data_IF_731667102096
#
_entry.id   IF_731667102096
#
_cell.length_a   1.000
_cell.length_b   1.000
_cell.length_c   1.000
_cell.angle_alpha   90.00
_cell.angle_beta   90.00
_cell.angle_gamma   90.00
#
_symmetry.space_group_name_H-M   'P 1'
#
loop_
_entity.id
_entity.type
_entity.pdbx_description
1 polymer ?
#
# COMPACT_ATOMS: atom_id res chain seq x y z
N UNK A 1 0.05 28.76 27.66
CA UNK A 1 0.53 26.91 27.55
C UNK A 1 0.50 26.69 25.96
N UNK A 2 -1.13 27.21 25.10
CA UNK A 2 -1.24 27.10 23.65
C UNK A 2 -0.01 27.95 22.62
N UNK A 3 0.10 28.76 23.22
CA UNK A 3 1.19 29.79 22.07
C UNK A 3 2.25 29.17 21.76
N UNK A 4 3.21 28.46 22.96
CA UNK A 4 3.79 27.44 23.26
C UNK A 4 3.67 26.35 22.33
N UNK A 5 3.17 25.61 22.86
CA UNK A 5 2.93 24.34 21.63
C UNK A 5 2.92 25.14 20.16
N UNK A 6 1.88 25.90 19.57
CA UNK A 6 1.81 26.59 18.18
C UNK A 6 3.04 26.67 17.69
N UNK A 7 3.94 27.37 18.74
CA UNK A 7 5.28 27.89 18.15
C UNK A 7 6.23 26.61 18.12
N UNK A 8 6.27 25.44 18.96
CA UNK A 8 7.00 24.67 18.62
C UNK A 8 6.55 23.42 17.18
N UNK A 9 5.31 23.43 17.47
CA UNK A 9 4.53 22.55 16.33
C UNK A 9 4.89 23.42 15.10
N UNK A 10 4.97 24.84 14.80
CA UNK A 10 5.52 25.56 13.36
C UNK A 10 6.78 25.33 13.01
N UNK A 11 7.74 25.48 14.30
CA UNK A 11 9.13 25.46 14.08
C UNK A 11 9.33 23.44 13.62
N UNK A 12 8.61 23.16 13.97
CA UNK A 12 8.58 21.53 13.53
C UNK A 12 8.41 21.06 12.09
N UNK A 13 7.72 22.07 11.77
CA UNK A 13 7.04 21.89 10.76
C UNK A 13 7.70 22.73 9.57
N UNK A 14 8.42 24.08 9.97
CA UNK A 14 9.34 24.91 9.21
C UNK A 14 10.75 23.89 8.78
N UNK A 15 11.17 23.18 9.99
CA UNK A 15 12.16 21.85 10.13
C UNK A 15 11.81 21.00 9.08
N UNK A 16 11.05 20.27 8.90
CA UNK A 16 10.12 18.94 8.60
C UNK A 16 10.45 19.48 6.96
N UNK A 17 9.62 20.34 6.56
CA UNK A 17 8.99 20.24 5.32
C UNK A 17 9.56 21.72 4.53
N UNK A 18 10.02 22.98 5.22
CA UNK A 18 10.24 24.00 4.40
C UNK A 18 11.73 24.50 4.15
N UNK A 19 12.70 23.45 4.77
CA UNK A 19 13.98 23.54 4.78
C UNK A 19 14.27 22.21 3.87
N UNK A 20 13.85 21.39 3.53
CA UNK A 20 14.17 20.22 2.87
C UNK A 20 13.15 20.81 0.76
N UNK A 21 12.53 21.33 1.42
CA UNK A 21 11.81 21.88 -0.31
C UNK A 21 13.07 23.10 -0.44
N UNK A 22 13.09 23.95 0.19
CA UNK A 22 13.94 24.92 -0.37
C UNK A 22 15.21 24.17 -0.85
N UNK A 23 16.08 23.69 0.10
CA UNK A 23 16.99 22.54 -0.44
C UNK A 23 17.07 22.08 -2.11
N UNK A 24 15.97 21.55 -2.25
CA UNK A 24 15.90 20.73 -3.60
C UNK A 24 15.34 22.14 -4.37
N UNK A 25 15.01 23.57 -3.95
CA UNK A 25 14.64 24.44 -5.09
C UNK A 25 16.02 25.12 -5.28
N UNK A 26 16.68 25.64 -4.20
CA UNK A 26 18.07 26.15 -4.66
C UNK A 26 19.17 25.29 -4.83
N UNK A 27 19.19 24.23 -5.65
CA UNK A 27 20.07 23.46 -5.77
C UNK A 27 20.76 23.60 -7.49
N UNK A 28 20.03 24.75 -7.88
CA UNK A 28 20.21 24.81 -9.16
C UNK A 28 19.94 24.24 -10.24
N UNK A 29 19.77 22.08 -10.24
CA UNK A 29 19.54 21.95 -11.36
C UNK A 29 18.18 21.30 -11.46
N UNK A 30 17.47 21.97 -10.85
CA UNK A 30 15.37 21.73 -10.91
C UNK A 30 15.15 23.07 -12.09
N UNK A 31 14.36 22.72 -13.15
CA UNK A 31 14.06 23.45 -13.96
C UNK A 31 12.89 24.05 -13.17
N UNK A 32 12.31 25.29 -13.75
CA UNK A 32 10.99 25.95 -13.15
C UNK A 32 9.83 24.86 -13.00
N UNK A 33 9.52 23.98 -14.26
CA UNK A 33 8.78 23.21 -14.06
C UNK A 33 8.70 22.18 -12.66
N UNK A 34 9.86 21.93 -12.93
CA UNK A 34 9.80 20.44 -11.28
C UNK A 34 9.84 21.36 -9.76
N UNK A 35 10.07 22.54 -10.08
CA UNK A 35 9.67 23.09 -8.90
C UNK A 35 8.25 23.41 -8.66
N UNK A 36 7.60 24.08 -9.73
CA UNK A 36 6.05 24.22 -9.32
C UNK A 36 5.66 22.43 -9.09
N UNK A 37 6.03 21.41 -9.95
CA UNK A 37 5.56 20.29 -9.31
C UNK A 37 5.72 19.86 -7.88
N UNK A 38 6.77 20.23 -7.42
CA UNK A 38 7.19 19.84 -5.88
C UNK A 38 6.34 20.85 -4.93
N UNK A 39 6.07 21.76 -5.36
CA UNK A 39 5.15 22.92 -4.60
C UNK A 39 3.80 22.61 -4.57
N UNK A 40 2.99 22.07 -5.87
CA UNK A 40 2.11 21.59 -5.94
C UNK A 40 1.89 20.36 -5.23
N UNK A 41 2.74 19.05 -5.41
CA UNK A 41 2.79 18.10 -4.29
C UNK A 41 2.67 18.10 -2.82
N UNK A 42 3.38 19.13 -2.33
CA UNK A 42 3.67 19.93 -1.16
C UNK A 42 2.41 20.71 -0.49
N UNK A 43 1.81 21.26 -1.61
CA UNK A 43 0.28 21.90 -1.19
C UNK A 43 -0.74 20.93 -0.90
N UNK A 44 -0.56 20.01 -1.64
CA UNK A 44 -1.67 18.67 -1.36
C UNK A 44 -1.55 17.47 -0.37
N UNK A 45 -0.29 17.64 -0.24
CA UNK A 45 0.02 17.22 1.25
C UNK A 45 -0.34 17.91 2.45
N UNK A 46 -0.51 18.70 2.11
CA UNK A 46 -0.46 20.21 3.43
C UNK A 46 -2.14 19.86 3.97
N UNK A 47 -2.77 20.01 2.44
CA UNK A 47 -3.93 19.65 2.17
C UNK A 47 -4.58 18.82 2.62
N UNK A 48 -3.94 17.59 2.35
CA UNK A 48 -4.27 16.01 3.01
C UNK A 48 -4.46 16.40 4.72
N UNK A 49 -3.29 16.81 4.91
CA UNK A 49 -2.91 16.55 6.25
C UNK A 49 -4.05 17.41 7.50
N UNK A 50 -4.18 18.23 6.74
CA UNK A 50 -5.07 19.06 7.65
C UNK A 50 -6.55 18.66 7.46
N UNK A 51 -7.17 17.88 6.40
CA UNK A 51 -8.20 17.20 6.20
C UNK A 51 -8.69 16.11 7.14
N UNK A 52 -7.43 15.33 7.10
CA UNK A 52 -7.10 14.08 8.51
C UNK A 52 -6.86 14.65 9.69
N UNK A 53 -6.82 15.72 10.06
CA UNK A 53 -6.64 16.89 11.44
C UNK A 53 -8.15 16.91 11.78
N UNK A 54 -8.43 17.33 10.68
CA UNK A 54 -10.17 18.26 11.04
C UNK A 54 -11.21 16.97 11.21
N UNK A 55 -11.18 16.09 10.04
CA UNK A 55 -11.73 14.27 10.66
C UNK A 55 -11.46 14.07 11.38
N UNK A 56 -10.35 13.67 12.21
CA UNK A 56 -9.58 13.12 13.47
C UNK A 56 -10.40 13.62 14.64
N UNK A 57 -10.11 15.12 14.81
CA UNK A 57 -10.96 15.74 15.95
C UNK A 57 -12.20 15.90 15.78
N UNK A 58 -13.08 16.04 15.13
CA UNK A 58 -14.40 15.29 14.91
C UNK A 58 -14.85 14.24 15.30
N UNK A 59 -14.42 13.32 14.81
CA UNK A 59 -14.50 11.88 15.28
C UNK A 59 -14.32 12.06 16.32
N UNK A 60 -13.19 12.38 17.13
CA UNK A 60 -12.99 11.57 18.60
C UNK A 60 -14.00 12.35 19.30
N UNK A 61 -14.40 14.24 18.73
CA UNK A 61 -15.47 15.10 19.62
C UNK A 61 -16.68 14.40 19.51
N UNK A 62 -16.84 13.29 18.65
CA UNK A 62 -18.32 12.51 19.11
C UNK A 62 -18.06 11.38 19.59
N UNK A 63 -16.59 10.72 20.38
CA UNK A 63 -17.23 9.87 21.24
C UNK A 63 -16.63 8.64 20.42
N UNK A 64 -15.88 8.38 19.11
CA UNK A 64 -15.41 7.24 18.07
C UNK A 64 -14.50 7.05 18.60
N UNK A 65 -14.06 5.81 19.20
CA UNK A 65 -13.19 5.16 19.50
C UNK A 65 -12.24 4.39 18.62
N UNK A 66 -13.02 3.98 17.63
CA UNK A 66 -12.23 3.46 16.56
C UNK A 66 -11.03 3.94 16.28
N UNK A 67 -10.29 5.22 16.21
CA UNK A 67 -9.11 5.92 15.94
C UNK A 67 -8.26 5.97 16.61
N UNK A 68 -8.11 4.91 17.30
CA UNK A 68 -7.10 4.50 18.89
C UNK A 68 -6.42 3.41 18.37
N UNK A 69 -6.94 2.35 17.49
CA UNK A 69 -6.55 1.27 17.26
C UNK A 69 -5.03 1.29 16.16
N UNK A 70 -4.06 1.67 16.96
CA UNK A 70 -2.28 1.54 16.29
C UNK A 70 -2.38 -0.11 16.43
N UNK A 71 -3.38 -0.79 14.80
CA UNK A 71 -2.50 -1.83 14.56
C UNK A 71 -1.32 -2.05 14.63
N UNK A 72 -0.71 -3.54 15.15
CA UNK A 72 0.79 -3.32 15.33
C UNK A 72 1.29 -3.97 14.11
N UNK A 73 1.34 -3.07 12.81
CA UNK A 73 1.35 -3.49 11.52
C UNK A 73 2.49 -3.98 11.14
N UNK A 74 3.74 -4.40 11.97
CA UNK A 74 4.53 -5.21 11.49
C UNK A 74 4.08 -6.84 11.75
N UNK A 75 3.85 -6.88 13.06
CA UNK A 75 2.75 -8.66 12.64
C UNK A 75 2.03 -8.83 11.98
N UNK A 76 1.27 -7.53 11.54
CA UNK A 76 0.30 -8.03 10.75
C UNK A 76 0.92 -8.36 9.25
N UNK A 77 2.40 -8.15 8.54
CA UNK A 77 2.87 -8.42 7.17
C UNK A 77 3.28 -9.70 7.73
N UNK A 78 4.00 -10.22 8.73
CA UNK A 78 4.64 -11.11 9.09
C UNK A 78 3.32 -12.18 8.85
N UNK A 79 2.07 -12.29 9.57
CA UNK A 79 0.84 -13.22 9.32
C UNK A 79 0.31 -13.21 8.21
N UNK A 80 0.61 -12.09 7.42
CA UNK A 80 0.64 -12.08 5.83
C UNK A 80 0.75 -13.01 4.82
N UNK A 81 2.53 -12.57 5.33
CA UNK A 81 3.13 -13.40 4.59
C UNK A 81 3.55 -14.75 4.65
N UNK A 82 3.10 -15.22 5.77
CA UNK A 82 3.05 -16.77 6.05
C UNK A 82 1.44 -17.26 5.80
N UNK A 83 0.44 -16.69 5.56
CA UNK A 83 -0.70 -16.88 4.93
C UNK A 83 -0.37 -16.86 3.33
N UNK A 84 0.01 -16.04 3.00
CA UNK A 84 0.46 -15.98 1.59
C UNK A 84 1.32 -17.57 1.14
N UNK A 85 2.30 -17.69 2.08
CA UNK A 85 3.01 -18.51 1.13
C UNK A 85 2.49 -20.42 1.50
N UNK A 86 1.33 -20.13 2.61
CA UNK A 86 0.44 -21.74 2.58
C UNK A 86 -0.56 -21.46 1.85
N UNK A 87 -0.77 -20.43 1.15
CA UNK A 87 -1.64 -20.03 0.31
C UNK A 87 -1.42 -20.31 -1.06
N UNK A 88 0.20 -20.12 -1.69
CA UNK A 88 0.64 -20.64 -2.58
C UNK A 88 1.00 -22.26 -2.64
N UNK A 89 1.39 -22.88 -1.75
CA UNK A 89 1.63 -23.86 -1.64
C UNK A 89 1.10 -25.03 -1.82
N UNK A 90 -0.86 -24.47 -1.54
CA UNK A 90 -1.85 -25.43 -1.61
C UNK A 90 -2.18 -24.97 -2.80
N UNK A 91 -2.03 -23.77 -3.62
CA UNK A 91 -2.18 -23.54 -5.37
C UNK A 91 -1.58 -24.58 -5.90
N UNK A 92 0.01 -24.65 -5.94
CA UNK A 92 0.83 -25.40 -6.09
C UNK A 92 0.47 -27.20 -5.93
N UNK A 93 0.23 -27.96 -5.27
CA UNK A 93 -0.14 -28.91 -4.97
C UNK A 93 -1.46 -29.19 -5.92
N UNK A 94 -2.33 -28.14 -5.82
CA UNK A 94 -3.79 -28.47 -6.69
C UNK A 94 -3.49 -28.66 -8.11
N UNK A 95 -2.66 -27.26 -8.44
CA UNK A 95 -2.18 -27.21 -10.26
C UNK A 95 -1.34 -28.68 -10.27
N UNK A 96 -0.79 -29.17 -9.60
CA UNK A 96 0.40 -30.29 -9.39
C UNK A 96 -0.41 -31.57 -10.03
N UNK A 97 -1.71 -31.90 -9.41
CA UNK A 97 -2.58 -32.83 -9.53
C UNK A 97 -3.30 -32.91 -10.62
N UNK A 98 -3.87 -31.38 -11.31
CA UNK A 98 -4.53 -31.43 -12.34
C UNK A 98 -3.81 -31.13 -13.69
N UNK A 99 -2.53 -31.10 -13.67
CA UNK A 99 -1.00 -31.51 -15.06
C UNK A 99 -1.72 -32.05 -15.99
N UNK A 100 -2.31 -31.67 -17.42
CA UNK A 100 -2.39 -33.50 -18.01
C UNK A 100 -1.90 -33.22 -19.17
N UNK A 101 -1.56 -31.92 -19.51
CA UNK A 101 -0.41 -31.44 -20.60
C UNK A 101 0.49 -31.14 -20.57
N UNK A 102 1.96 -31.27 -21.64
CA UNK A 102 3.16 -30.34 -21.37
C UNK A 102 2.71 -29.16 -21.35
N UNK A 103 2.07 -28.01 -22.30
CA UNK A 103 1.82 -26.82 -21.92
C UNK A 103 1.35 -26.71 -21.03
N UNK A 104 0.80 -26.70 -20.11
CA UNK A 104 0.22 -26.71 -18.74
C UNK A 104 1.62 -27.02 -17.72
N UNK A 105 2.01 -28.15 -17.68
CA UNK A 105 3.71 -28.12 -17.00
C UNK A 105 4.48 -26.76 -17.24
N UNK A 106 4.36 -26.57 -18.02
CA UNK A 106 5.99 -25.18 -18.86
C UNK A 106 5.01 -23.88 -18.13
N UNK A 107 3.78 -23.74 -18.03
CA UNK A 107 3.32 -22.68 -17.15
C UNK A 107 2.85 -22.41 -16.20
N UNK A 108 2.84 -24.06 -15.67
CA UNK A 108 3.47 -23.66 -14.40
C UNK A 108 4.60 -23.62 -13.51
N UNK A 109 5.47 -24.41 -14.30
CA UNK A 109 6.59 -24.17 -13.96
C UNK A 109 7.51 -23.01 -14.32
N UNK A 110 7.03 -21.96 -15.22
CA UNK A 110 6.77 -20.59 -15.31
C UNK A 110 6.73 -19.80 -14.55
N UNK A 111 5.21 -19.86 -13.88
CA UNK A 111 5.01 -19.43 -12.95
C UNK A 111 5.62 -19.72 -11.28
N UNK A 112 5.99 -21.04 -11.04
CA UNK A 112 7.05 -21.34 -9.84
C UNK A 112 8.02 -20.44 -9.98
N UNK A 113 8.90 -20.39 -11.25
CA UNK A 113 10.42 -19.61 -11.02
C UNK A 113 9.78 -17.93 -11.09
N UNK A 114 8.84 -17.57 -11.56
CA UNK A 114 8.82 -16.09 -11.70
C UNK A 114 8.62 -15.85 -10.07
N UNK A 115 7.98 -16.77 -9.32
CA UNK A 115 7.54 -16.33 -8.03
C UNK A 115 8.87 -15.91 -7.15
N UNK A 116 9.52 -17.51 -7.63
CA UNK A 116 10.81 -18.00 -6.54
C UNK A 116 11.97 -16.65 -6.74
N UNK A 117 11.79 -15.82 -8.13
CA UNK A 117 12.95 -14.77 -8.69
C UNK A 117 12.31 -13.84 -7.55
N UNK A 118 11.37 -13.52 -7.82
CA UNK A 118 10.67 -11.91 -7.10
C UNK A 118 10.82 -12.63 -5.59
N UNK A 119 10.64 -13.49 -4.86
CA UNK A 119 11.01 -13.59 -3.28
C UNK A 119 12.09 -13.54 -2.92
N UNK A 120 12.90 -13.78 -4.30
CA UNK A 120 14.53 -13.74 -4.25
C UNK A 120 15.20 -12.47 -4.21
N UNK A 121 14.85 -11.82 -4.98
CA UNK A 121 15.24 -10.63 -5.31
C UNK A 121 15.17 -9.60 -4.04
N UNK A 122 16.29 -9.33 -3.70
CA UNK A 122 17.21 -8.29 -2.87
C UNK A 122 16.83 -6.72 -3.42
N UNK A 123 16.11 -5.86 -2.37
CA UNK A 123 16.31 -4.28 -2.74
C UNK A 123 17.66 -4.10 -2.54
N UNK A 124 18.37 -3.19 -2.78
CA UNK A 124 19.60 -2.31 -2.55
C UNK A 124 19.52 -1.36 -1.45
N UNK A 125 18.02 -0.39 -2.02
CA UNK A 125 17.90 0.51 -1.81
C UNK A 125 16.05 1.43 -2.16
N UNK A 126 15.89 2.49 -1.77
CA UNK A 126 14.33 3.02 -2.25
C UNK A 126 14.50 3.41 -3.47
N UNK A 127 13.25 2.80 -4.42
CA UNK A 127 13.55 3.22 -5.59
C UNK A 127 12.05 2.77 -6.58
N UNK A 128 12.07 2.60 -7.87
CA UNK A 128 11.29 1.95 -8.90
C UNK A 128 11.86 0.82 -9.43
N UNK A 129 11.14 0.03 -9.11
CA UNK A 129 11.49 -1.80 -9.59
C UNK A 129 10.32 -1.96 -10.39
N UNK A 130 10.86 -2.76 -11.87
CA UNK A 130 9.89 -2.85 -12.93
C UNK A 130 10.43 -4.08 -12.97
N UNK A 131 8.55 -5.19 -12.58
CA UNK A 131 8.51 -6.39 -13.02
C UNK A 131 7.50 -6.64 -14.78
N UNK A 132 8.56 -7.40 -15.49
CA UNK A 132 7.91 -7.26 -17.10
C UNK A 132 7.54 -8.75 -17.32
N UNK A 133 6.62 -8.94 -17.59
CA UNK A 133 5.97 -10.48 -17.27
C UNK A 133 4.49 -10.43 -18.46
N UNK A 134 4.30 -11.56 -19.32
CA UNK A 134 3.55 -11.63 -20.49
C UNK A 134 2.18 -11.73 -19.43
N UNK A 135 0.61 -11.74 -20.12
CA UNK A 135 -0.14 -11.87 -19.35
C UNK A 135 -0.29 -13.03 -19.00
N UNK A 136 -1.29 -13.33 -17.62
CA UNK A 136 -1.53 -14.64 -17.33
C UNK A 136 -0.58 -15.44 -16.30
N UNK A 137 0.74 -14.41 -16.48
CA UNK A 137 2.25 -15.07 -15.94
C UNK A 137 1.95 -15.33 -14.18
N UNK A 138 0.87 -14.86 -13.59
CA UNK A 138 0.77 -14.41 -11.92
C UNK A 138 1.70 -13.43 -11.83
N UNK A 139 1.67 -12.36 -12.32
CA UNK A 139 1.78 -10.80 -11.87
C UNK A 139 0.95 -10.61 -10.40
N UNK A 140 0.43 -10.66 -9.98
CA UNK A 140 -0.50 -10.33 -9.06
C UNK A 140 0.05 -11.40 -7.97
N UNK A 141 0.05 -12.07 -7.60
CA UNK A 141 0.54 -13.00 -6.65
C UNK A 141 2.23 -12.64 -6.47
N UNK A 142 2.88 -12.85 -8.14
CA UNK A 142 4.22 -12.63 -7.53
C UNK A 142 4.91 -11.22 -6.76
N UNK A 143 3.77 -10.18 -7.87
CA UNK A 143 4.15 -8.86 -6.84
C UNK A 143 3.62 -8.69 -5.18
N UNK A 144 2.52 -9.63 -4.93
CA UNK A 144 2.28 -9.43 -3.41
C UNK A 144 2.96 -9.67 -2.55
N UNK A 145 3.31 -11.10 -3.37
CA UNK A 145 4.53 -11.66 -2.03
C UNK A 145 5.41 -10.86 -2.49
N UNK A 146 6.02 -10.21 -3.34
CA UNK A 146 7.51 -9.37 -2.56
C UNK A 146 7.35 -8.03 -2.14
N UNK A 147 6.15 -7.70 -2.07
CA UNK A 147 5.80 -6.76 -1.52
C UNK A 147 5.45 -6.69 0.34
N UNK A 148 4.53 -8.01 0.58
CA UNK A 148 4.54 -8.31 2.00
C UNK A 148 6.32 -8.94 2.28
N UNK A 149 6.95 -9.66 1.44
CA UNK A 149 8.42 -9.89 2.10
C UNK A 149 8.88 -8.34 2.38
N UNK A 150 8.93 -7.31 1.89
CA UNK A 150 9.36 -6.23 1.70
C UNK A 150 8.73 -5.54 3.30
N UNK A 151 7.27 -5.30 3.37
CA UNK A 151 6.92 -5.50 4.65
C UNK A 151 6.62 -5.78 5.61
N UNK A 152 7.28 -6.95 6.13
CA UNK A 152 7.56 -7.92 6.70
C UNK A 152 8.79 -7.93 6.99
N UNK A 153 9.20 -7.19 6.42
CA UNK A 153 11.03 -7.11 7.05
C UNK A 153 11.23 -5.60 7.49
N UNK A 154 10.53 -4.58 7.16
CA UNK A 154 10.94 -3.17 7.29
C UNK A 154 10.11 -2.94 8.99
N UNK A 155 10.87 -2.08 9.41
CA UNK A 155 10.27 -1.65 10.78
C UNK A 155 8.42 -1.20 10.10
N UNK A 156 7.56 -1.20 11.30
CA UNK A 156 6.48 -0.35 11.43
C UNK A 156 6.72 1.05 11.23
N UNK A 157 7.55 1.75 11.69
CA UNK A 157 7.40 3.10 11.30
C UNK A 157 8.48 3.29 9.50
N UNK A 158 8.28 2.26 9.06
CA UNK A 158 8.97 2.71 7.46
C UNK A 158 8.21 2.08 6.15
N UNK A 159 7.04 1.73 6.72
CA UNK A 159 5.86 0.56 5.85
C UNK A 159 4.68 0.80 6.63
N UNK A 160 3.34 1.62 6.19
CA UNK A 160 2.06 2.11 7.24
C UNK A 160 1.30 1.11 6.33
N UNK A 161 1.97 0.90 4.69
CA UNK A 161 0.22 0.79 3.88
C UNK A 161 1.00 0.47 2.76
N UNK A 162 0.48 -0.84 1.96
CA UNK A 162 1.21 -1.58 0.86
C UNK A 162 -0.17 -1.34 -0.18
N UNK A 163 0.13 -0.45 -1.36
CA UNK A 163 -1.06 -0.14 -2.28
C UNK A 163 -0.79 -0.81 -3.09
N UNK A 164 -1.86 -1.32 -4.06
CA UNK A 164 -2.37 -1.95 -4.90
C UNK A 164 -2.90 -1.41 -6.04
N UNK A 165 -2.40 -0.28 -7.16
CA UNK A 165 -3.27 0.12 -7.74
C UNK A 165 -3.37 -0.38 -9.57
N UNK A 166 -4.49 -0.22 -9.47
CA UNK A 166 -4.98 -1.34 -10.97
C UNK A 166 -5.75 -0.15 -12.17
N UNK A 167 -5.45 0.36 -13.33
CA UNK A 167 -5.72 1.47 -13.73
C UNK A 167 -7.59 1.31 -14.40
N UNK A 168 -7.77 0.01 -14.24
CA UNK A 168 -9.25 -0.28 -14.22
C UNK A 168 -9.96 -0.67 -12.98
N UNK A 169 -11.27 -0.66 -12.68
CA UNK A 169 -12.34 -1.38 -11.63
C UNK A 169 -11.90 -2.47 -11.74
N UNK A 170 -12.62 -3.09 -12.81
CA UNK A 170 -12.45 -4.53 -13.26
C UNK A 170 -11.64 -5.17 -12.40
N UNK A 171 -10.35 -4.79 -12.95
CA UNK A 171 -9.25 -5.78 -12.59
C UNK A 171 -8.85 -5.24 -11.00
N UNK A 172 -8.96 -3.99 -10.71
CA UNK A 172 -8.96 -3.51 -9.09
C UNK A 172 -9.62 -5.06 -8.30
N UNK A 173 -11.34 -5.27 -8.49
CA UNK A 173 -12.17 -6.14 -7.66
C UNK A 173 -10.94 -7.51 -7.86
N UNK A 174 -10.95 -7.76 -9.52
CA UNK A 174 -10.46 -9.16 -9.45
C UNK A 174 -9.02 -9.44 -8.27
N UNK A 175 -8.23 -8.17 -8.27
CA UNK A 175 -6.65 -8.40 -7.62
C UNK A 175 -7.37 -8.33 -6.32
N UNK A 176 -8.40 -7.62 -5.88
CA UNK A 176 -8.35 -7.52 -4.57
C UNK A 176 -8.89 -8.96 -4.08
N UNK A 177 -9.74 -9.66 -4.56
CA UNK A 177 -10.52 -10.67 -3.83
C UNK A 177 -9.37 -12.21 -4.35
N UNK A 178 -8.27 -12.27 -5.45
CA UNK A 178 -7.11 -12.66 -5.15
C UNK A 178 -6.30 -12.46 -4.03
N UNK A 179 -6.26 -10.87 -3.77
CA UNK A 179 -5.03 -10.52 -2.66
C UNK A 179 -6.16 -11.13 -0.77
N UNK A 180 -7.04 -11.05 -0.88
CA UNK A 180 -7.73 -11.34 0.22
C UNK A 180 -7.64 -12.65 0.56
N UNK A 181 -7.70 -14.20 -0.35
CA UNK A 181 -7.61 -15.35 -0.62
C UNK A 181 -6.20 -15.63 0.15
N UNK A 182 -5.11 -14.90 -1.01
CA UNK A 182 -3.66 -15.13 -0.63
C UNK A 182 -3.11 -14.57 0.95
N UNK A 183 -3.71 -13.57 1.43
CA UNK A 183 -3.50 -13.00 3.09
C UNK A 183 -4.34 -13.85 4.19
N UNK A 184 -5.15 -14.08 3.83
CA UNK A 184 -5.96 -15.16 4.23
C UNK A 184 -7.04 -14.21 5.37
N UNK A 185 -7.27 -13.36 5.10
CA UNK A 185 -7.90 -12.05 5.97
C UNK A 185 -8.19 -11.02 5.78
N UNK A 186 -9.58 -11.04 5.40
CA UNK A 186 -10.59 -9.95 4.71
C UNK A 186 -10.15 -8.55 5.13
N UNK A 187 -9.91 -8.47 6.63
CA UNK A 187 -10.30 -7.32 7.15
C UNK A 187 -9.24 -6.53 6.81
N UNK A 188 -7.87 -6.95 6.22
CA UNK A 188 -6.21 -6.57 6.30
C UNK A 188 -6.50 -6.00 4.74
N UNK A 189 -7.43 -6.00 4.21
CA UNK A 189 -7.87 -5.76 2.31
C UNK A 189 -8.76 -4.97 2.06
N UNK A 190 -8.60 -3.40 2.23
CA UNK A 190 -9.34 -2.57 1.74
C UNK A 190 -9.53 -2.59 0.20
N UNK A 191 -10.49 -2.54 -0.13
CA UNK A 191 -10.95 -1.81 -1.61
C UNK A 191 -11.60 -0.61 -1.72
N UNK A 192 -11.18 0.61 -2.72
CA UNK A 192 -11.13 1.38 -2.70
C UNK A 192 -11.40 2.05 -4.36
N UNK A 193 -12.59 2.36 -4.40
CA UNK A 193 -12.62 2.92 -5.50
C UNK A 193 -14.33 3.63 -5.90
N UNK A 194 -14.38 4.31 -7.13
CA UNK A 194 -15.67 5.71 -7.17
C UNK A 194 -16.66 4.28 -7.16
N UNK A 195 -17.02 2.89 -7.45
CA UNK A 195 -17.97 1.81 -7.44
C UNK A 195 -18.57 1.31 -6.46
N UNK A 196 -17.35 1.52 -5.22
CA UNK A 196 -18.12 0.85 -3.74
C UNK A 196 -18.73 1.58 -3.11
N UNK A 197 -20.21 1.08 -3.27
CA UNK A 197 -21.54 1.86 -2.51
C UNK A 197 -21.55 1.40 -1.25
N UNK A 198 -21.05 2.40 -0.15
CA UNK A 198 -20.93 2.05 1.08
C UNK A 198 -22.69 2.89 1.41
N UNK A 199 -23.32 2.06 2.21
CA UNK A 199 -24.37 2.44 1.98
C UNK A 199 -24.93 3.64 3.20
N UNK A 200 -23.98 3.36 4.06
CA UNK A 200 -24.04 4.64 5.23
C UNK A 200 -22.38 5.78 5.33
N UNK A 201 -23.08 6.58 5.46
CA UNK A 201 -21.70 8.04 5.63
C UNK A 201 -21.07 7.64 6.98
N UNK A 202 -21.24 6.96 7.82
CA UNK A 202 -20.35 6.60 8.53
C UNK A 202 -19.31 5.77 8.06
N UNK A 203 -19.91 4.91 7.31
CA UNK A 203 -18.84 3.74 6.77
C UNK A 203 -18.11 4.29 5.16
N UNK A 204 -18.41 5.83 5.33
CA UNK A 204 -17.63 6.29 4.06
C UNK A 204 -16.64 7.27 4.95
N UNK A 205 -17.01 7.68 5.95
CA UNK A 205 -15.47 8.25 6.71
C UNK A 205 -14.15 7.15 7.52
N UNK A 206 -15.03 6.24 7.15
CA UNK A 206 -14.14 5.12 7.77
C UNK A 206 -12.55 4.51 6.61
N UNK A 207 -13.62 4.46 5.61
CA UNK A 207 -13.17 4.04 4.43
C UNK A 207 -12.18 4.84 3.72
N UNK A 208 -12.37 6.19 4.17
CA UNK A 208 -11.41 7.38 3.44
C UNK A 208 -10.36 7.48 4.51
N UNK A 209 -10.06 7.03 5.96
CA UNK A 209 -9.19 6.79 6.95
C UNK A 209 -7.61 5.82 6.46
N UNK A 210 -8.18 4.66 5.19
CA UNK A 210 -7.34 3.95 4.91
C UNK A 210 -6.61 3.12 6.07
N UNK A 211 -7.25 2.85 6.77
CA UNK A 211 -6.58 2.11 7.96
C UNK A 211 -5.86 0.24 7.95
N UNK A 212 -6.32 0.21 7.08
CA UNK A 212 -6.22 -1.23 6.61
C UNK A 212 -4.99 -1.44 5.79
N UNK A 213 -4.09 -2.39 6.24
CA UNK A 213 -2.50 -3.08 5.61
C UNK A 213 -2.39 -2.50 4.06
N UNK A 214 -3.64 -3.38 3.71
CA UNK A 214 -3.68 -3.68 2.01
C UNK A 214 -4.80 -2.75 1.72
N UNK A 215 -3.93 -1.66 0.33
CA UNK A 215 -5.20 -1.21 0.00
C UNK A 215 -5.40 -1.13 -1.51
N UNK A 216 -6.42 -1.95 -2.52
CA UNK A 216 -6.47 -1.98 -3.74
C UNK A 216 -7.23 -0.79 -4.28
N UNK A 217 -6.95 -0.05 -4.96
CA UNK A 217 -7.34 1.13 -6.12
C UNK A 217 -7.35 1.27 -7.16
N UNK A 218 -7.67 2.50 -7.33
CA UNK A 218 -7.77 2.45 -8.93
C UNK A 218 -6.89 3.85 -9.15
N UNK A 219 -6.31 4.75 -10.41
CA UNK A 219 -5.84 5.95 -10.23
C UNK A 219 -6.73 6.56 -10.59
#
# INVERSE_FOLDING_TARGET
MLCSQMRKAYGEFITAFLKPLKQICQNGQTEGTERFFYMSCMERLLLSLQIDSDWTDTARAMGDSMLDDNMETANVYQKALKNYQQYMDKLEKEAQENLRTEKQKQIFELRKKIREECMNFSETSYGIYRLSLPTGAGKTLASLGYALKVAAKRKTSEVSHIFYISPYISIAEQSTEVIKKAVGNEEWVMEHHSNVSNSDEQEKQIDTAWKEPIICTTM
#
